data_IF_200575151249
#
_entry.id   IF_200575151249
#
_cell.length_a   1.000
_cell.length_b   1.000
_cell.length_c   1.000
_cell.angle_alpha   90.00
_cell.angle_beta   90.00
_cell.angle_gamma   90.00
#
_symmetry.space_group_name_H-M   'P 1'
#
loop_
_entity.id
_entity.type
_entity.pdbx_description
1 polymer ?
2 non-polymer ?
3 non-polymer ?
4 non-polymer ?
5 water ?
#
# COMPACT_ATOMS: atom_id res chain seq x y z
N UNK A 22 -9.70 -2.87 -25.72
CA UNK A 22 -9.09 -2.17 -24.59
C UNK A 22 -8.02 -2.96 -23.81
N UNK A 23 -8.01 -4.31 -23.90
CA UNK A 23 -6.98 -5.07 -23.18
C UNK A 23 -5.60 -4.76 -23.83
N UNK A 24 -4.55 -4.53 -23.02
CA UNK A 24 -3.22 -4.29 -23.61
C UNK A 24 -2.65 -5.49 -24.37
N UNK A 25 -1.63 -5.22 -25.19
CA UNK A 25 -0.87 -6.26 -25.90
C UNK A 25 0.25 -6.58 -24.92
N UNK A 26 0.08 -7.67 -24.15
CA UNK A 26 1.04 -8.09 -23.13
C UNK A 26 2.40 -8.49 -23.69
N UNK A 27 2.50 -8.67 -25.02
CA UNK A 27 3.75 -9.10 -25.68
C UNK A 27 4.58 -7.94 -26.24
N UNK A 28 4.03 -6.72 -26.26
CA UNK A 28 4.74 -5.60 -26.86
C UNK A 28 5.91 -5.11 -26.02
N UNK A 29 6.93 -4.52 -26.69
CA UNK A 29 8.07 -3.95 -25.97
C UNK A 29 7.61 -2.77 -25.11
N UNK A 30 6.63 -2.00 -25.61
CA UNK A 30 6.06 -0.86 -24.87
C UNK A 30 5.45 -1.39 -23.55
N UNK A 31 4.63 -2.45 -23.64
CA UNK A 31 4.01 -2.98 -22.42
C UNK A 31 5.04 -3.58 -21.45
N UNK A 32 5.97 -4.39 -21.97
CA UNK A 32 6.97 -5.02 -21.13
C UNK A 32 7.84 -4.01 -20.40
N UNK A 33 8.19 -2.93 -21.07
CA UNK A 33 9.01 -1.87 -20.46
C UNK A 33 8.26 -1.25 -19.26
N UNK A 34 6.99 -0.87 -19.44
CA UNK A 34 6.24 -0.28 -18.32
C UNK A 34 6.01 -1.34 -17.22
N UNK A 35 5.74 -2.59 -17.61
CA UNK A 35 5.53 -3.67 -16.63
C UNK A 35 6.79 -3.90 -15.80
N UNK A 36 7.99 -3.70 -16.39
CA UNK A 36 9.24 -3.93 -15.65
C UNK A 36 9.36 -3.05 -14.43
N UNK A 37 8.81 -1.81 -14.51
CA UNK A 37 8.83 -0.91 -13.35
C UNK A 37 7.65 -1.12 -12.41
N UNK A 38 6.43 -1.27 -12.95
CA UNK A 38 5.25 -1.47 -12.07
C UNK A 38 5.40 -2.81 -11.30
N UNK A 39 5.77 -3.88 -12.01
CA UNK A 39 5.96 -5.20 -11.36
C UNK A 39 7.05 -5.09 -10.26
N UNK A 40 8.14 -4.34 -10.54
CA UNK A 40 9.22 -4.18 -9.54
C UNK A 40 8.67 -3.46 -8.30
N UNK A 41 7.90 -2.42 -8.51
CA UNK A 41 7.30 -1.68 -7.38
C UNK A 41 6.43 -2.58 -6.54
N UNK A 42 5.61 -3.42 -7.18
CA UNK A 42 4.74 -4.36 -6.46
C UNK A 42 5.59 -5.35 -5.65
N UNK A 43 6.61 -5.94 -6.27
CA UNK A 43 7.47 -6.92 -5.59
C UNK A 43 8.18 -6.28 -4.40
N UNK A 44 8.73 -5.09 -4.62
CA UNK A 44 9.41 -4.36 -3.54
C UNK A 44 8.43 -4.00 -2.43
N UNK A 45 7.25 -3.55 -2.81
CA UNK A 45 6.23 -3.19 -1.82
C UNK A 45 5.87 -4.35 -0.94
N UNK A 46 5.67 -5.54 -1.54
CA UNK A 46 5.30 -6.75 -0.78
C UNK A 46 6.43 -7.12 0.20
N UNK A 47 7.69 -7.05 -0.26
CA UNK A 47 8.82 -7.32 0.63
C UNK A 47 8.83 -6.31 1.79
N UNK A 48 8.68 -5.00 1.49
CA UNK A 48 8.70 -3.98 2.54
C UNK A 48 7.53 -4.20 3.51
N UNK A 49 6.36 -4.66 3.00
CA UNK A 49 5.20 -4.91 3.84
C UNK A 49 5.52 -6.06 4.80
N UNK A 50 6.15 -7.15 4.30
CA UNK A 50 6.61 -8.23 5.18
C UNK A 50 7.50 -7.64 6.29
N UNK A 51 8.52 -6.85 5.90
CA UNK A 51 9.46 -6.28 6.85
C UNK A 51 8.78 -5.36 7.85
N UNK A 52 7.77 -4.58 7.38
CA UNK A 52 7.05 -3.65 8.23
C UNK A 52 6.25 -4.39 9.30
N UNK A 53 5.54 -5.45 8.93
CA UNK A 53 4.76 -6.18 9.95
C UNK A 53 5.68 -6.84 10.97
N UNK A 54 6.81 -7.44 10.53
CA UNK A 54 7.78 -8.03 11.48
C UNK A 54 8.29 -6.93 12.43
N UNK A 55 8.62 -5.73 11.87
CA UNK A 55 9.13 -4.59 12.67
C UNK A 55 8.10 -4.13 13.71
N UNK A 56 6.81 -4.11 13.35
CA UNK A 56 5.73 -3.71 14.28
C UNK A 56 5.68 -4.67 15.50
N UNK A 57 6.06 -5.93 15.28
CA UNK A 57 6.17 -6.92 16.35
C UNK A 57 7.15 -6.50 17.44
N UNK A 58 8.15 -5.65 17.11
CA UNK A 58 9.06 -5.16 18.15
C UNK A 58 8.36 -4.12 19.04
N UNK A 59 7.35 -3.42 18.51
CA UNK A 59 6.57 -2.42 19.23
C UNK A 59 5.39 -3.04 19.96
N UNK A 60 4.83 -4.14 19.40
CA UNK A 60 3.69 -4.86 19.96
C UNK A 60 4.10 -6.33 20.18
N UNK A 61 4.92 -6.61 21.22
CA UNK A 61 5.42 -8.00 21.41
C UNK A 61 4.34 -9.05 21.59
N UNK A 62 3.16 -8.65 22.12
CA UNK A 62 2.04 -9.57 22.32
C UNK A 62 1.27 -9.86 21.02
N UNK A 63 1.60 -9.14 19.93
CA UNK A 63 0.96 -9.33 18.62
C UNK A 63 1.86 -10.09 17.65
N UNK A 64 3.04 -10.54 18.11
CA UNK A 64 4.05 -11.19 17.25
C UNK A 64 3.49 -12.32 16.41
N UNK A 65 2.69 -13.22 17.00
CA UNK A 65 2.18 -14.33 16.15
C UNK A 65 1.22 -13.86 15.04
N UNK A 66 0.32 -12.92 15.34
CA UNK A 66 -0.57 -12.43 14.32
C UNK A 66 0.27 -11.64 13.26
N UNK A 67 1.23 -10.81 13.70
CA UNK A 67 2.09 -10.06 12.75
C UNK A 67 2.93 -10.96 11.85
N UNK A 68 3.43 -12.09 12.40
CA UNK A 68 4.17 -13.09 11.61
C UNK A 68 3.27 -13.68 10.53
N UNK A 69 1.98 -13.95 10.87
CA UNK A 69 1.00 -14.48 9.92
C UNK A 69 0.79 -13.48 8.79
N UNK A 70 0.60 -12.19 9.11
CA UNK A 70 0.42 -11.15 8.08
C UNK A 70 1.69 -11.04 7.20
N UNK A 71 2.87 -11.08 7.83
CA UNK A 71 4.14 -10.99 7.09
C UNK A 71 4.31 -12.17 6.12
N UNK A 72 3.89 -13.36 6.54
CA UNK A 72 3.96 -14.55 5.68
C UNK A 72 3.05 -14.39 4.47
N UNK A 73 1.88 -13.75 4.67
CA UNK A 73 0.97 -13.49 3.53
C UNK A 73 1.70 -12.57 2.52
N UNK A 74 2.40 -11.54 3.02
CA UNK A 74 3.11 -10.60 2.14
C UNK A 74 4.17 -11.32 1.32
N UNK A 75 4.84 -12.31 1.93
CA UNK A 75 5.85 -13.09 1.17
C UNK A 75 5.18 -13.95 0.08
N UNK A 76 3.96 -14.48 0.36
CA UNK A 76 3.20 -15.24 -0.65
C UNK A 76 2.83 -14.28 -1.80
N UNK A 77 2.40 -13.06 -1.46
CA UNK A 77 2.06 -12.07 -2.50
C UNK A 77 3.32 -11.76 -3.35
N UNK A 78 4.48 -11.58 -2.68
CA UNK A 78 5.72 -11.25 -3.38
C UNK A 78 6.06 -12.37 -4.37
N UNK A 79 5.93 -13.64 -3.93
CA UNK A 79 6.20 -14.79 -4.78
C UNK A 79 5.29 -14.81 -5.99
N UNK A 80 4.00 -14.50 -5.78
CA UNK A 80 3.02 -14.53 -6.87
C UNK A 80 3.30 -13.44 -7.89
N UNK A 81 3.56 -12.21 -7.42
CA UNK A 81 3.85 -11.11 -8.36
C UNK A 81 5.19 -11.30 -9.07
N UNK A 82 6.17 -11.92 -8.40
CA UNK A 82 7.44 -12.24 -9.07
C UNK A 82 7.10 -13.16 -10.27
N UNK A 83 6.20 -14.15 -10.05
CA UNK A 83 5.80 -15.09 -11.12
C UNK A 83 5.07 -14.37 -12.28
N UNK A 84 4.32 -13.27 -11.98
CA UNK A 84 3.64 -12.47 -13.04
C UNK A 84 4.62 -11.88 -14.03
N UNK A 85 5.71 -11.30 -13.53
CA UNK A 85 6.75 -10.74 -14.38
C UNK A 85 7.47 -11.82 -15.18
N UNK A 86 7.80 -12.95 -14.53
CA UNK A 86 8.49 -14.06 -15.23
C UNK A 86 7.58 -14.62 -16.36
N UNK A 87 6.27 -14.69 -16.10
CA UNK A 87 5.28 -15.20 -17.07
C UNK A 87 5.25 -14.37 -18.36
N UNK A 88 5.47 -13.05 -18.24
CA UNK A 88 5.48 -12.14 -19.38
C UNK A 88 6.88 -11.96 -19.97
N UNK A 89 7.87 -12.61 -19.37
CA UNK A 89 9.25 -12.51 -19.85
C UNK A 89 9.84 -11.15 -19.56
N UNK A 90 9.43 -10.56 -18.43
CA UNK A 90 9.87 -9.24 -18.02
C UNK A 90 10.85 -9.35 -16.86
N UNK A 91 11.96 -8.60 -16.92
CA UNK A 91 12.93 -8.55 -15.84
C UNK A 91 12.59 -7.32 -14.99
N UNK A 92 12.16 -7.54 -13.74
CA UNK A 92 11.75 -6.44 -12.86
C UNK A 92 12.92 -5.46 -12.55
N UNK A 93 12.66 -4.15 -12.68
CA UNK A 93 13.68 -3.10 -12.42
C UNK A 93 13.66 -2.81 -10.92
N UNK A 94 14.36 -3.63 -10.12
CA UNK A 94 14.33 -3.49 -8.66
C UNK A 94 14.96 -2.23 -8.11
N UNK A 95 15.99 -1.70 -8.79
CA UNK A 95 16.62 -0.45 -8.35
C UNK A 95 15.62 0.70 -8.39
N UNK A 96 14.80 0.77 -9.48
CA UNK A 96 13.78 1.80 -9.62
C UNK A 96 12.79 1.66 -8.45
N UNK A 97 12.38 0.40 -8.16
CA UNK A 97 11.40 0.13 -7.10
C UNK A 97 11.92 0.52 -5.70
N UNK A 98 13.19 0.25 -5.42
CA UNK A 98 13.80 0.63 -4.14
C UNK A 98 13.80 2.15 -3.96
N UNK A 99 14.17 2.90 -5.03
CA UNK A 99 14.16 4.37 -5.00
C UNK A 99 12.73 4.89 -4.82
N UNK A 100 11.75 4.28 -5.52
CA UNK A 100 10.33 4.69 -5.44
C UNK A 100 9.81 4.67 -4.00
N UNK A 101 10.14 3.61 -3.23
CA UNK A 101 9.67 3.44 -1.86
C UNK A 101 10.52 4.14 -0.82
N UNK A 102 11.73 4.62 -1.19
CA UNK A 102 12.67 5.19 -0.21
C UNK A 102 12.08 6.27 0.71
N UNK A 103 11.35 7.29 0.22
CA UNK A 103 10.81 8.30 1.14
C UNK A 103 9.80 7.76 2.16
N UNK A 104 8.91 6.85 1.73
CA UNK A 104 7.92 6.29 2.64
C UNK A 104 8.60 5.33 3.61
N UNK A 105 9.56 4.53 3.11
CA UNK A 105 10.37 3.62 3.92
C UNK A 105 11.07 4.43 5.02
N UNK A 106 11.67 5.56 4.64
CA UNK A 106 12.40 6.44 5.58
C UNK A 106 11.47 6.93 6.69
N UNK A 107 10.24 7.34 6.34
CA UNK A 107 9.29 7.81 7.35
C UNK A 107 8.86 6.67 8.28
N UNK A 108 8.67 5.46 7.73
CA UNK A 108 8.33 4.29 8.57
C UNK A 108 9.48 4.00 9.56
N UNK A 109 10.73 4.00 9.06
CA UNK A 109 11.89 3.72 9.89
C UNK A 109 12.05 4.78 10.98
N UNK A 110 11.78 6.07 10.66
CA UNK A 110 11.89 7.14 11.66
C UNK A 110 10.88 6.91 12.79
N UNK A 111 9.62 6.58 12.44
CA UNK A 111 8.57 6.32 13.42
C UNK A 111 8.89 5.08 14.26
N UNK A 112 9.38 4.02 13.59
CA UNK A 112 9.75 2.78 14.29
C UNK A 112 10.82 3.05 15.37
N UNK A 113 11.85 3.83 15.01
CA UNK A 113 12.94 4.20 15.90
C UNK A 113 12.48 4.99 17.11
N UNK A 114 11.38 5.76 16.95
CA UNK A 114 10.79 6.57 18.02
C UNK A 114 9.70 5.80 18.80
N UNK A 115 9.44 4.54 18.42
CA UNK A 115 8.42 3.70 19.06
C UNK A 115 7.01 4.15 18.78
N UNK A 116 6.83 4.88 17.64
CA UNK A 116 5.54 5.47 17.25
C UNK A 116 4.65 4.45 16.51
N UNK A 117 4.13 3.47 17.26
CA UNK A 117 3.25 2.42 16.71
C UNK A 117 2.07 3.00 15.91
N UNK A 118 1.32 4.06 16.36
CA UNK A 118 0.21 4.55 15.53
C UNK A 118 0.67 5.01 14.15
N UNK A 119 1.85 5.68 14.07
CA UNK A 119 2.37 6.15 12.78
C UNK A 119 2.77 4.97 11.87
N UNK A 120 3.50 4.00 12.42
CA UNK A 120 3.88 2.78 11.68
C UNK A 120 2.63 2.09 11.14
N UNK A 121 1.57 1.97 11.96
CA UNK A 121 0.35 1.30 11.50
C UNK A 121 -0.38 2.15 10.47
N UNK A 122 -0.43 3.49 10.63
CA UNK A 122 -1.10 4.28 9.59
C UNK A 122 -0.33 4.16 8.27
N UNK A 123 1.01 4.18 8.32
CA UNK A 123 1.79 4.06 7.09
C UNK A 123 1.54 2.73 6.40
N UNK A 124 1.77 1.63 7.12
CA UNK A 124 1.65 0.31 6.48
C UNK A 124 0.25 -0.19 6.35
N UNK A 125 -0.45 -0.33 7.50
CA UNK A 125 -1.74 -1.00 7.54
C UNK A 125 -2.88 -0.20 6.96
N UNK A 126 -2.75 1.14 6.88
CA UNK A 126 -3.78 1.96 6.26
C UNK A 126 -3.36 2.48 4.91
N UNK A 127 -2.32 3.33 4.85
CA UNK A 127 -1.96 3.96 3.57
C UNK A 127 -1.48 2.98 2.52
N UNK A 128 -0.50 2.16 2.87
CA UNK A 128 0.07 1.22 1.90
C UNK A 128 -0.93 0.14 1.52
N UNK A 129 -1.74 -0.36 2.49
CA UNK A 129 -2.76 -1.36 2.11
C UNK A 129 -3.84 -0.76 1.19
N UNK A 130 -4.25 0.51 1.44
CA UNK A 130 -5.25 1.14 0.57
C UNK A 130 -4.65 1.38 -0.82
N UNK A 131 -3.34 1.69 -0.90
CA UNK A 131 -2.65 1.90 -2.18
C UNK A 131 -2.62 0.54 -2.94
N UNK A 132 -2.31 -0.56 -2.23
CA UNK A 132 -2.30 -1.90 -2.83
C UNK A 132 -3.72 -2.26 -3.32
N UNK A 133 -4.75 -2.11 -2.49
CA UNK A 133 -6.14 -2.45 -2.85
C UNK A 133 -6.55 -1.69 -4.11
N UNK A 134 -6.28 -0.37 -4.13
CA UNK A 134 -6.66 0.44 -5.29
C UNK A 134 -5.90 -0.01 -6.54
N UNK A 135 -4.58 -0.23 -6.42
CA UNK A 135 -3.77 -0.65 -7.59
C UNK A 135 -4.25 -2.00 -8.09
N UNK A 136 -4.44 -2.96 -7.19
CA UNK A 136 -4.84 -4.30 -7.60
C UNK A 136 -6.25 -4.33 -8.18
N UNK A 137 -7.19 -3.58 -7.59
CA UNK A 137 -8.56 -3.49 -8.13
C UNK A 137 -8.54 -2.89 -9.54
N UNK A 138 -7.68 -1.87 -9.76
CA UNK A 138 -7.64 -1.19 -11.06
C UNK A 138 -6.95 -2.10 -12.13
N UNK A 139 -5.96 -2.88 -11.69
CA UNK A 139 -5.21 -3.76 -12.58
C UNK A 139 -6.01 -4.99 -13.02
N UNK A 140 -6.77 -5.59 -12.09
CA UNK A 140 -7.52 -6.84 -12.42
C UNK A 140 -8.21 -6.86 -13.82
N UNK A 141 -9.07 -5.86 -14.15
CA UNK A 141 -9.76 -5.89 -15.46
C UNK A 141 -8.92 -5.72 -16.70
N UNK A 142 -7.65 -5.31 -16.56
CA UNK A 142 -6.75 -5.08 -17.68
C UNK A 142 -5.53 -5.99 -17.61
N UNK A 143 -5.60 -7.02 -16.75
CA UNK A 143 -4.48 -7.93 -16.58
C UNK A 143 -4.54 -9.14 -17.50
N UNK A 144 -3.37 -9.77 -17.73
CA UNK A 144 -3.29 -10.99 -18.51
C UNK A 144 -3.94 -12.13 -17.67
N UNK A 145 -4.35 -13.25 -18.30
CA UNK A 145 -5.06 -14.29 -17.52
C UNK A 145 -4.32 -14.87 -16.33
N UNK A 146 -2.98 -15.02 -16.43
CA UNK A 146 -2.17 -15.60 -15.36
C UNK A 146 -2.12 -14.63 -14.16
N UNK A 147 -1.75 -13.38 -14.44
CA UNK A 147 -1.65 -12.34 -13.41
C UNK A 147 -3.01 -12.02 -12.81
N UNK A 148 -4.09 -12.12 -13.60
CA UNK A 148 -5.44 -11.84 -13.07
C UNK A 148 -5.77 -12.77 -11.91
N UNK A 149 -5.54 -14.09 -12.08
CA UNK A 149 -5.83 -15.07 -11.01
C UNK A 149 -4.98 -14.79 -9.76
N UNK A 150 -3.68 -14.47 -9.95
CA UNK A 150 -2.80 -14.16 -8.81
C UNK A 150 -3.27 -12.92 -8.08
N UNK A 151 -3.60 -11.86 -8.83
CA UNK A 151 -4.04 -10.59 -8.24
C UNK A 151 -5.37 -10.77 -7.50
N UNK A 152 -6.32 -11.52 -8.11
CA UNK A 152 -7.61 -11.77 -7.45
C UNK A 152 -7.39 -12.50 -6.12
N UNK A 153 -6.37 -13.37 -6.09
CA UNK A 153 -6.00 -14.19 -4.93
C UNK A 153 -5.28 -13.48 -3.81
N UNK A 154 -4.92 -12.19 -4.00
CA UNK A 154 -4.21 -11.33 -3.04
C UNK A 154 -5.19 -10.36 -2.36
N UNK A 155 -6.24 -9.93 -3.09
CA UNK A 155 -7.21 -8.92 -2.61
C UNK A 155 -7.82 -9.15 -1.24
N UNK A 156 -8.30 -10.39 -0.93
CA UNK A 156 -8.89 -10.70 0.37
C UNK A 156 -7.87 -10.47 1.48
N UNK A 157 -6.59 -10.80 1.21
CA UNK A 157 -5.55 -10.58 2.23
C UNK A 157 -5.35 -9.10 2.53
N UNK A 158 -5.41 -8.22 1.50
CA UNK A 158 -5.25 -6.78 1.75
C UNK A 158 -6.33 -6.29 2.72
N UNK A 159 -7.58 -6.77 2.57
CA UNK A 159 -8.66 -6.40 3.49
C UNK A 159 -8.40 -6.89 4.92
N UNK A 160 -7.78 -8.06 5.06
CA UNK A 160 -7.38 -8.60 6.37
C UNK A 160 -6.36 -7.64 7.01
N UNK A 161 -5.42 -7.15 6.20
CA UNK A 161 -4.36 -6.26 6.68
C UNK A 161 -4.96 -4.92 7.09
N UNK A 162 -5.83 -4.35 6.24
CA UNK A 162 -6.55 -3.09 6.57
C UNK A 162 -7.29 -3.30 7.89
N UNK A 163 -8.03 -4.42 8.02
CA UNK A 163 -8.76 -4.73 9.24
C UNK A 163 -7.89 -4.80 10.49
N UNK A 164 -6.69 -5.38 10.39
CA UNK A 164 -5.77 -5.46 11.51
C UNK A 164 -5.38 -4.04 11.99
N UNK A 165 -5.00 -3.16 11.07
CA UNK A 165 -4.64 -1.79 11.43
C UNK A 165 -5.81 -0.99 11.99
N UNK A 166 -6.98 -1.12 11.34
CA UNK A 166 -8.19 -0.44 11.80
C UNK A 166 -8.53 -0.87 13.23
N UNK A 167 -8.49 -2.19 13.52
CA UNK A 167 -8.85 -2.66 14.85
C UNK A 167 -7.94 -2.08 15.93
N UNK A 168 -6.61 -2.07 15.71
CA UNK A 168 -5.70 -1.55 16.73
C UNK A 168 -5.89 -0.04 16.94
N UNK A 169 -5.97 0.69 15.82
CA UNK A 169 -6.13 2.15 15.89
C UNK A 169 -7.48 2.51 16.52
N UNK A 170 -8.53 1.73 16.22
CA UNK A 170 -9.87 1.94 16.81
C UNK A 170 -9.79 1.77 18.33
N UNK A 171 -9.10 0.71 18.78
CA UNK A 171 -8.98 0.43 20.22
C UNK A 171 -8.15 1.47 20.96
N UNK A 172 -7.20 2.10 20.26
CA UNK A 172 -6.27 3.07 20.84
C UNK A 172 -6.46 4.52 20.40
N UNK A 173 -7.60 4.82 19.74
CA UNK A 173 -7.82 6.15 19.16
C UNK A 173 -7.64 7.33 20.12
N UNK A 174 -8.16 7.19 21.33
CA UNK A 174 -8.09 8.30 22.28
C UNK A 174 -6.70 8.75 22.74
N UNK A 175 -5.68 7.86 22.59
CA UNK A 175 -4.31 8.19 22.95
C UNK A 175 -3.48 8.68 21.75
N UNK A 176 -4.02 8.57 20.52
CA UNK A 176 -3.22 8.91 19.33
C UNK A 176 -3.83 9.77 18.23
N UNK A 177 -4.95 10.52 18.49
CA UNK A 177 -5.59 11.37 17.49
C UNK A 177 -4.62 12.37 16.85
N UNK A 178 -3.84 13.10 17.69
CA UNK A 178 -2.88 14.13 17.23
C UNK A 178 -1.77 13.50 16.38
N UNK A 179 -1.20 12.37 16.85
CA UNK A 179 -0.15 11.66 16.12
C UNK A 179 -0.66 11.18 14.75
N UNK A 180 -1.90 10.66 14.69
CA UNK A 180 -2.48 10.23 13.41
C UNK A 180 -2.68 11.38 12.45
N UNK A 181 -3.12 12.56 12.94
CA UNK A 181 -3.29 13.73 12.10
C UNK A 181 -1.93 14.10 11.47
N UNK A 182 -0.86 14.04 12.28
CA UNK A 182 0.49 14.37 11.84
C UNK A 182 1.06 13.34 10.87
N UNK A 183 0.85 12.04 11.15
CA UNK A 183 1.29 10.94 10.26
C UNK A 183 0.59 11.11 8.90
N UNK A 184 -0.71 11.47 8.94
CA UNK A 184 -1.46 11.70 7.72
C UNK A 184 -0.91 12.92 6.95
N UNK A 185 -0.68 14.05 7.65
CA UNK A 185 -0.16 15.27 7.04
C UNK A 185 1.15 15.01 6.28
N UNK A 186 2.03 14.21 6.88
CA UNK A 186 3.33 13.93 6.29
C UNK A 186 3.28 12.89 5.18
N UNK A 187 2.52 11.80 5.37
CA UNK A 187 2.51 10.66 4.44
C UNK A 187 1.48 10.62 3.34
N UNK A 188 0.31 11.23 3.54
CA UNK A 188 -0.68 11.26 2.46
C UNK A 188 -0.17 12.02 1.21
N UNK A 189 0.50 13.21 1.32
CA UNK A 189 1.06 13.86 0.12
C UNK A 189 2.14 13.02 -0.56
N UNK A 190 2.86 12.18 0.21
CA UNK A 190 3.89 11.28 -0.34
C UNK A 190 3.25 10.24 -1.22
N UNK A 191 2.11 9.66 -0.79
CA UNK A 191 1.37 8.66 -1.58
C UNK A 191 0.93 9.36 -2.89
N UNK A 192 0.46 10.62 -2.82
CA UNK A 192 0.04 11.35 -4.03
C UNK A 192 1.25 11.51 -4.99
N UNK A 193 2.42 11.85 -4.44
CA UNK A 193 3.63 12.02 -5.29
C UNK A 193 4.02 10.69 -5.92
N UNK A 194 3.88 9.59 -5.16
CA UNK A 194 4.18 8.23 -5.66
C UNK A 194 3.29 7.88 -6.84
N UNK A 195 1.99 8.16 -6.73
CA UNK A 195 1.10 7.94 -7.87
C UNK A 195 1.54 8.76 -9.08
N UNK A 196 1.84 10.06 -8.90
CA UNK A 196 2.29 10.88 -10.04
C UNK A 196 3.51 10.28 -10.75
N UNK A 197 4.45 9.71 -9.99
CA UNK A 197 5.71 9.19 -10.55
C UNK A 197 5.51 8.03 -11.50
N UNK A 198 4.53 7.19 -11.23
CA UNK A 198 4.27 5.99 -12.03
C UNK A 198 2.96 6.00 -12.81
N UNK A 199 2.28 7.17 -12.87
CA UNK A 199 1.02 7.28 -13.61
C UNK A 199 1.22 6.97 -15.10
N UNK A 200 2.38 7.35 -15.65
CA UNK A 200 2.71 7.10 -17.06
C UNK A 200 2.75 5.61 -17.33
N UNK A 201 3.51 4.88 -16.50
CA UNK A 201 3.62 3.42 -16.70
C UNK A 201 2.29 2.77 -16.44
N UNK A 202 1.54 3.25 -15.42
CA UNK A 202 0.24 2.67 -15.13
C UNK A 202 -0.71 2.84 -16.34
N UNK A 203 -0.68 3.99 -17.03
CA UNK A 203 -1.50 4.24 -18.24
C UNK A 203 -1.12 3.25 -19.36
N UNK A 204 0.18 2.92 -19.52
CA UNK A 204 0.59 1.91 -20.51
C UNK A 204 -0.09 0.57 -20.17
N UNK A 205 -0.21 0.26 -18.87
CA UNK A 205 -0.90 -0.96 -18.43
C UNK A 205 -2.43 -0.83 -18.52
N UNK A 206 -2.94 0.29 -19.09
CA UNK A 206 -4.37 0.55 -19.27
C UNK A 206 -5.10 0.77 -17.93
N UNK A 207 -4.35 1.28 -16.94
CA UNK A 207 -4.92 1.66 -15.63
C UNK A 207 -5.12 3.19 -15.62
N UNK A 208 -6.34 3.66 -15.26
CA UNK A 208 -6.66 5.09 -15.22
C UNK A 208 -6.31 5.69 -13.85
N UNK A 209 -5.54 6.78 -13.83
CA UNK A 209 -5.10 7.47 -12.60
C UNK A 209 -6.33 7.87 -11.75
N UNK A 210 -7.40 8.37 -12.39
CA UNK A 210 -8.60 8.80 -11.66
C UNK A 210 -9.28 7.64 -10.94
N UNK A 211 -9.29 6.45 -11.56
CA UNK A 211 -9.87 5.27 -10.93
C UNK A 211 -8.99 4.86 -9.74
N UNK A 212 -7.65 4.93 -9.90
CA UNK A 212 -6.67 4.60 -8.83
C UNK A 212 -6.92 5.54 -7.63
N UNK A 213 -7.08 6.83 -7.90
CA UNK A 213 -7.32 7.77 -6.79
C UNK A 213 -8.66 7.54 -6.10
N UNK A 214 -9.74 7.38 -6.88
CA UNK A 214 -11.07 7.15 -6.28
C UNK A 214 -11.05 5.92 -5.36
N UNK A 215 -10.53 4.78 -5.85
CA UNK A 215 -10.53 3.58 -5.03
C UNK A 215 -9.67 3.73 -3.78
N UNK A 216 -8.55 4.42 -3.89
CA UNK A 216 -7.68 4.64 -2.73
C UNK A 216 -8.44 5.48 -1.71
N UNK A 217 -9.04 6.60 -2.15
CA UNK A 217 -9.74 7.49 -1.20
C UNK A 217 -10.92 6.81 -0.52
N UNK A 218 -11.64 5.96 -1.27
CA UNK A 218 -12.77 5.19 -0.71
C UNK A 218 -12.23 4.28 0.40
N UNK A 219 -11.18 3.52 0.11
CA UNK A 219 -10.61 2.60 1.12
C UNK A 219 -10.11 3.35 2.34
N UNK A 220 -9.37 4.44 2.13
CA UNK A 220 -8.81 5.23 3.23
C UNK A 220 -9.90 5.90 4.06
N UNK A 221 -10.93 6.49 3.41
CA UNK A 221 -12.07 7.11 4.12
C UNK A 221 -12.79 6.05 4.96
N UNK A 222 -13.05 4.87 4.38
CA UNK A 222 -13.71 3.77 5.09
C UNK A 222 -12.91 3.32 6.32
N UNK A 223 -11.56 3.27 6.22
CA UNK A 223 -10.71 2.88 7.34
C UNK A 223 -10.78 3.93 8.45
N UNK A 224 -10.73 5.24 8.08
CA UNK A 224 -10.81 6.30 9.09
C UNK A 224 -12.17 6.30 9.77
N UNK A 225 -13.24 6.01 9.02
CA UNK A 225 -14.59 5.92 9.61
C UNK A 225 -14.64 4.77 10.66
N UNK A 226 -14.15 3.60 10.28
CA UNK A 226 -14.10 2.43 11.16
C UNK A 226 -13.32 2.71 12.44
N UNK A 227 -12.17 3.41 12.32
CA UNK A 227 -11.30 3.77 13.45
C UNK A 227 -12.04 4.68 14.45
N UNK A 228 -12.97 5.50 13.95
CA UNK A 228 -13.79 6.33 14.82
C UNK A 228 -13.81 7.80 14.48
N UNK A 229 -13.11 8.21 13.41
CA UNK A 229 -13.12 9.62 13.01
C UNK A 229 -14.48 10.00 12.41
N UNK A 230 -15.02 11.18 12.75
CA UNK A 230 -16.28 11.63 12.18
C UNK A 230 -15.99 12.40 10.86
N UNK A 231 -17.04 12.82 10.14
CA UNK A 231 -16.90 13.53 8.85
C UNK A 231 -15.97 14.74 8.93
N UNK A 232 -16.15 15.58 9.97
CA UNK A 232 -15.35 16.79 10.17
C UNK A 232 -13.87 16.43 10.34
N UNK A 233 -13.58 15.45 11.23
CA UNK A 233 -12.23 14.96 11.49
C UNK A 233 -11.55 14.41 10.21
N UNK A 234 -12.29 13.63 9.40
CA UNK A 234 -11.77 13.09 8.14
C UNK A 234 -11.48 14.25 7.18
N UNK A 235 -12.39 15.24 7.13
CA UNK A 235 -12.19 16.43 6.31
C UNK A 235 -10.97 17.22 6.84
N UNK A 236 -10.78 17.30 8.17
CA UNK A 236 -9.61 17.96 8.78
C UNK A 236 -8.33 17.28 8.29
N UNK A 237 -8.35 15.94 8.17
CA UNK A 237 -7.20 15.19 7.66
C UNK A 237 -6.89 15.52 6.21
N UNK A 238 -7.96 15.73 5.39
CA UNK A 238 -7.82 16.16 3.98
C UNK A 238 -7.25 17.59 3.95
N UNK A 239 -7.80 18.49 4.80
CA UNK A 239 -7.35 19.90 4.91
C UNK A 239 -5.87 19.96 5.33
N UNK A 240 -5.46 19.15 6.33
CA UNK A 240 -4.05 19.09 6.79
C UNK A 240 -3.12 18.67 5.66
N UNK A 241 -3.52 17.64 4.88
CA UNK A 241 -2.73 17.14 3.76
C UNK A 241 -2.64 18.19 2.64
N UNK A 242 -3.74 18.95 2.40
CA UNK A 242 -3.77 20.01 1.39
C UNK A 242 -2.95 21.25 1.79
N UNK A 243 -2.76 21.49 3.09
CA UNK A 243 -2.00 22.62 3.62
C UNK A 243 -0.52 22.21 3.71
X LIG B 1 -0.67 -6.07 2.80
X LIG C 1 0.54 -7.71 0.09
X LIG D 1 1.21 -5.78 0.15
X LIG D 1 0.90 -4.68 0.63
X LIG D 1 0.30 -4.50 1.69
X LIG D 1 1.32 -3.44 -0.14
X LIG D 1 2.80 -3.41 -0.42
X LIG D 1 1.83 -3.61 -1.56
X LIG D 1 1.49 -2.41 -2.44
X LIG D 1 2.43 -2.33 -3.61
X LIG D 1 2.19 -0.98 -4.31
X LIG D 1 1.64 -1.24 -5.69
X LIG D 1 1.68 0.06 -6.49
X LIG D 1 1.42 -0.27 -7.94
X LIG D 1 1.53 1.00 -8.78
X LIG D 1 0.30 1.13 -9.67
X LIG D 1 0.17 2.58 -10.15
X LIG E 1 -2.61 17.37 -2.46
X LIG E 1 -1.96 16.55 -1.78
X LIG E 1 -0.80 16.70 -1.35
X LIG E 1 -2.64 15.21 -1.45
X LIG E 1 -2.89 15.00 0.03
X LIG E 1 -4.07 15.25 -0.90
X LIG E 1 -4.94 14.00 -1.10
X LIG E 1 -4.53 13.24 -2.38
X LIG E 1 -4.96 11.78 -2.28
X LIG E 1 -3.77 10.88 -2.57
X LIG E 1 -4.25 9.62 -3.27
X LIG E 1 -3.36 9.34 -4.47
X LIG E 1 -2.84 7.89 -4.40
X LIG E 1 -3.87 6.97 -5.04
X LIG E 1 -3.18 5.67 -5.42
X LIG F 1 1.51 -6.87 -11.09
X LIG F 1 2.84 -6.78 -10.55
X LIG F 1 0.30 -6.29 -9.85
X LIG F 1 1.25 -5.36 -12.09
#
# INVERSE_FOLDING_TARGET
GMPTLEMPVAAVLDSTVGSSEALPDFTSDRYKDAYSRINAIVIEGEQEAHDNYIAIGTLLPDHVEELKRLAKMEMRHKKGFTACGKNLGVEADMDFAREFFAPLRDNFQTALGQGKTPTCLLIQALLIEAFAISAYHTYIPVSDPFARKITEGVVKDEYTHLNYGEAWLKANLESCREELLEANRENLPLIRRMLDQVAGDAAVLQMDKEDLIEDFLIAYQESLTEIGFNTREITRMAAAALVS
FE FE
FE FE
Y39 OAB CAM OAC CAO CAL CAN CAK CAJ CAI CAH CAG CAF CAE CAD CAA
Y39 OAB CAM OAC CAO CAL CAN CAK CAJ CAI CAH CAG CAF CAE CAD CAA
DMS S O C1 C2
#
